data_IF_943436920656
#
_entry.id   IF_943436920656
#
_cell.length_a   1.000
_cell.length_b   1.000
_cell.length_c   1.000
_cell.angle_alpha   90.00
_cell.angle_beta   90.00
_cell.angle_gamma   90.00
#
_symmetry.space_group_name_H-M   'P 1'
#
loop_
_entity.id
_entity.type
_entity.pdbx_description
1 polymer ?
#
# COMPACT_ATOMS: atom_id res chain seq x y z
N UNK A 1 34.62 24.85 26.44
CA UNK A 1 34.22 23.79 25.84
C UNK A 1 32.93 23.17 25.16
N UNK A 2 32.39 23.63 24.52
CA UNK A 2 30.49 23.52 24.57
C UNK A 2 30.50 22.19 22.91
N UNK A 3 29.91 21.20 23.84
CA UNK A 3 29.99 20.19 23.26
C UNK A 3 28.94 20.57 22.06
N UNK A 4 29.42 20.34 20.80
CA UNK A 4 28.06 20.83 19.91
C UNK A 4 27.58 19.29 19.36
N UNK A 5 26.38 18.67 19.87
CA UNK A 5 25.84 17.42 19.91
C UNK A 5 25.20 17.76 18.20
N UNK A 6 25.76 16.94 17.39
CA UNK A 6 25.00 17.52 15.67
C UNK A 6 23.70 15.80 16.32
N UNK A 7 22.39 16.49 15.59
CA UNK A 7 21.75 15.72 16.01
C UNK A 7 21.98 14.38 14.52
N UNK A 8 22.29 13.38 15.16
CA UNK A 8 21.97 11.65 14.31
C UNK A 8 20.62 11.43 13.57
N UNK A 9 20.98 12.05 12.36
CA UNK A 9 19.87 11.70 11.81
C UNK A 9 20.02 10.30 10.73
N UNK A 10 19.44 9.47 11.42
CA UNK A 10 19.36 8.27 10.79
C UNK A 10 19.02 8.29 9.16
N UNK A 11 19.35 7.88 8.26
CA UNK A 11 18.64 8.17 6.67
C UNK A 11 17.70 6.71 7.02
N UNK A 12 16.36 6.90 7.30
CA UNK A 12 15.38 5.62 7.18
C UNK A 12 15.50 5.32 6.12
N UNK A 13 16.32 3.96 5.32
CA UNK A 13 16.02 3.44 4.05
C UNK A 13 15.01 3.65 3.60
N UNK A 14 14.24 4.06 2.84
CA UNK A 14 12.72 4.62 1.92
C UNK A 14 12.45 3.69 1.79
N UNK A 15 13.16 2.50 1.23
CA UNK A 15 13.04 1.10 0.30
C UNK A 15 11.74 0.28 1.58
N UNK A 16 12.42 -0.27 2.86
CA UNK A 16 11.01 -0.64 3.36
C UNK A 16 9.72 -0.16 3.86
N UNK A 17 9.89 1.21 4.39
CA UNK A 17 8.61 2.12 4.05
C UNK A 17 7.70 1.54 3.09
N UNK A 18 8.58 1.68 1.99
CA UNK A 18 7.47 1.91 0.56
C UNK A 18 7.09 0.21 0.42
N UNK A 19 7.67 -0.43 0.98
CA UNK A 19 7.41 -2.24 0.68
C UNK A 19 6.13 -2.81 1.34
N UNK A 20 6.13 -1.89 2.60
CA UNK A 20 4.84 -2.22 3.51
C UNK A 20 3.93 -1.28 2.63
N UNK A 21 3.54 -0.05 2.68
CA UNK A 21 3.02 0.88 2.05
C UNK A 21 2.29 -0.21 0.66
N UNK A 22 3.17 -0.46 -0.13
CA UNK A 22 2.32 -1.52 -1.41
C UNK A 22 1.51 -2.94 -0.62
N UNK A 23 2.10 -3.54 0.32
CA UNK A 23 1.43 -4.43 0.89
C UNK A 23 -0.15 -3.75 1.35
N UNK A 24 0.48 -2.91 2.27
CA UNK A 24 -1.03 -2.19 2.46
C UNK A 24 -2.04 -2.15 1.02
N UNK A 25 -1.88 -1.23 0.28
CA UNK A 25 -2.60 -1.50 -0.68
C UNK A 25 -2.98 -2.25 -1.20
N UNK A 26 -2.50 -4.09 -1.62
CA UNK A 26 -2.23 -4.95 -2.14
C UNK A 26 -3.67 -5.40 -0.97
N UNK A 27 -3.68 -5.40 -0.30
CA UNK A 27 -4.47 -5.94 0.89
C UNK A 27 -5.94 -5.02 0.88
N UNK A 28 -5.82 -3.97 0.54
CA UNK A 28 -6.91 -3.22 0.66
C UNK A 28 -7.79 -3.35 -0.88
N UNK A 29 -6.71 -3.54 -1.92
CA UNK A 29 -7.03 -3.88 -3.23
C UNK A 29 -7.85 -4.78 -3.77
N UNK A 30 -7.41 -6.03 -2.93
CA UNK A 30 -8.39 -7.21 -2.79
C UNK A 30 -9.44 -7.31 -1.97
N UNK A 31 -9.56 -6.69 -0.71
CA UNK A 31 -10.96 -6.70 0.30
C UNK A 31 -11.39 -5.81 -1.32
N UNK A 32 -11.76 -4.73 -1.79
CA UNK A 32 -12.36 -4.11 -2.38
C UNK A 32 -12.71 -4.33 -3.94
N UNK A 33 -11.66 -5.21 -4.31
CA UNK A 33 -12.32 -6.08 -5.53
C UNK A 33 -13.53 -7.34 -5.20
N UNK A 34 -13.37 -7.59 -4.15
CA UNK A 34 -14.00 -8.57 -3.41
C UNK A 34 -15.44 -8.74 -2.64
N UNK A 35 -15.46 -7.21 -2.22
CA UNK A 35 -16.95 -6.10 -1.73
C UNK A 35 -17.76 -5.96 -3.43
N UNK A 36 -16.64 -5.81 -4.15
CA UNK A 36 -17.45 -5.24 -5.51
C UNK A 36 -17.94 -6.41 -6.14
N UNK A 37 -17.44 -7.69 -5.99
CA UNK A 37 -18.18 -9.02 -6.33
C UNK A 37 -19.65 -9.51 -5.39
N UNK A 38 -19.51 -8.77 -4.61
CA UNK A 38 -20.53 -8.83 -3.48
C UNK A 38 -20.33 -10.10 -2.54
N UNK A 39 -18.72 -10.67 -2.29
CA UNK A 39 -18.30 -11.85 -1.69
C UNK A 39 -18.03 -11.46 -0.37
N UNK A 40 -17.74 -10.11 0.15
CA UNK A 40 -16.79 -9.91 1.24
C UNK A 40 -17.48 -8.70 1.54
N UNK A 41 -18.18 -8.36 2.96
CA UNK A 41 -18.37 -7.09 3.80
C UNK A 41 -19.81 -6.70 3.88
N UNK A 42 -20.71 -5.92 4.39
CA UNK A 42 -21.95 -5.53 4.43
C UNK A 42 -22.71 -5.31 3.16
N UNK A 43 -24.03 -5.57 2.85
CA UNK A 43 -24.58 -5.23 1.70
C UNK A 43 -25.06 -4.12 1.50
N UNK A 44 -25.13 -3.33 2.90
CA UNK A 44 -25.35 -2.06 2.64
C UNK A 44 -23.84 -0.69 2.77
N UNK A 45 -23.09 -2.06 2.32
CA UNK A 45 -21.65 -1.02 1.29
C UNK A 45 -21.91 -0.34 0.21
N UNK A 46 -21.75 0.51 0.35
CA UNK A 46 -21.76 1.59 -1.34
C UNK A 46 -20.55 0.59 -1.89
N UNK A 47 -19.95 -0.16 -1.77
CA UNK A 47 -18.67 -0.97 -2.54
C UNK A 47 -19.59 -2.68 -3.14
N UNK A 48 -20.55 -2.58 -2.05
CA UNK A 48 -21.25 -3.89 -2.66
C UNK A 48 -21.83 -4.40 -3.71
N UNK A 49 -21.85 -5.38 -4.25
CA UNK A 49 -22.04 -5.61 -5.69
C UNK A 49 -21.54 -4.38 -7.01
N UNK A 50 -20.65 -3.90 -6.61
CA UNK A 50 -20.41 -2.55 -7.35
C UNK A 50 -19.39 -2.90 -8.49
N UNK A 51 -19.63 -3.01 -9.85
CA UNK A 51 -18.99 -3.20 -11.09
C UNK A 51 -17.64 -1.87 -10.57
N UNK A 52 -17.35 -0.68 -10.77
CA UNK A 52 -16.28 0.36 -10.67
C UNK A 52 -15.47 -0.47 -9.39
N UNK A 53 -16.12 -1.20 -8.50
CA UNK A 53 -14.99 -1.10 -7.12
C UNK A 53 -14.32 -2.60 -7.28
N UNK A 54 -14.39 -3.08 -8.24
CA UNK A 54 -14.08 -4.15 -8.55
C UNK A 54 -12.91 -4.03 -9.40
N UNK A 55 -12.85 -2.88 -10.41
CA UNK A 55 -11.64 -2.52 -11.23
C UNK A 55 -10.90 -1.26 -10.19
N UNK A 56 -11.22 -0.84 -9.70
CA UNK A 56 -10.97 0.07 -8.57
C UNK A 56 -9.71 -0.78 -7.71
N UNK A 57 -10.22 -1.98 -6.94
CA UNK A 57 -9.77 -2.49 -6.30
C UNK A 57 -8.56 -3.32 -7.17
N UNK A 58 -8.85 -3.73 -8.46
CA UNK A 58 -7.44 -4.01 -9.22
C UNK A 58 -6.28 -2.99 -9.49
N UNK A 59 -6.85 -2.29 -9.79
CA UNK A 59 -5.93 -0.79 -10.47
C UNK A 59 -5.29 -0.66 -8.36
N UNK A 60 -5.52 -0.17 -7.68
CA UNK A 60 -5.09 -0.50 -6.34
C UNK A 60 -4.15 -1.76 -6.39
N UNK A 61 -4.38 -2.78 -6.26
CA UNK A 61 -3.17 -4.42 -6.28
C UNK A 61 -2.25 -3.92 -6.97
N UNK A 62 -2.46 -3.32 -8.77
CA UNK A 62 -1.40 -2.89 -9.46
C UNK A 62 -0.91 -1.97 -8.96
N UNK A 63 -0.81 -0.79 -8.07
CA UNK A 63 0.07 0.30 -8.10
C UNK A 63 0.65 -0.24 -6.50
N UNK A 64 -0.10 -1.05 -5.92
CA UNK A 64 0.60 -1.89 -4.65
C UNK A 64 1.88 -2.80 -4.93
N UNK A 65 1.55 -3.28 -6.03
CA UNK A 65 2.58 -4.29 -6.80
C UNK A 65 3.66 -3.47 -7.22
N UNK A 66 3.37 -2.34 -8.27
CA UNK A 66 4.70 -1.42 -8.22
C UNK A 66 5.41 -0.44 -7.16
N UNK A 67 4.27 0.21 -6.45
CA UNK A 67 5.10 0.66 -5.24
C UNK A 67 6.22 -0.28 -4.50
N UNK A 68 5.71 -1.55 -4.05
CA UNK A 68 6.51 -2.54 -3.67
C UNK A 68 7.27 -3.12 -4.28
N UNK A 69 7.51 -3.04 -6.02
CA UNK A 69 8.64 -3.48 -6.35
C UNK A 69 10.04 -2.23 -6.43
N UNK A 70 9.13 -1.13 -6.65
CA UNK A 70 10.13 0.25 -6.22
C UNK A 70 10.72 0.15 -5.06
N UNK A 71 10.26 0.23 -4.15
CA UNK A 71 10.78 -0.19 -2.89
C UNK A 71 11.94 -1.18 -2.28
N UNK A 72 11.77 -2.66 -2.83
CA UNK A 72 12.58 -3.50 -3.29
C UNK A 72 14.31 -3.15 -3.84
N UNK A 73 13.54 -2.37 -5.01
CA UNK A 73 14.44 -2.04 -5.88
C UNK A 73 15.53 -0.91 -5.41
N UNK A 74 15.18 0.27 -4.42
CA UNK A 74 15.37 0.74 -3.31
C UNK A 74 16.05 0.47 -2.55
N UNK A 75 15.91 -0.32 -1.82
CA UNK A 75 16.22 -1.27 -0.48
C UNK A 75 17.19 -1.93 -1.47
N UNK A 76 17.23 -2.59 -2.23
CA UNK A 76 18.65 -3.26 -2.82
C UNK A 76 19.96 -2.12 -3.51
N UNK A 77 19.30 -0.69 -3.68
CA UNK A 77 20.71 0.04 -4.30
C UNK A 77 21.19 0.41 -2.84
#
# INVERSE_FOLDING_TARGET
>A
YLISIKPQKNPMRLGKPLIIIGIILICFGVIFQFQGRGQLGPESSFMYYNTDWIFNGIIIIVSGIAISGFGIFLSKR
#
